data_IF_855486430902
#
_entry.id   IF_855486430902
#
_cell.length_a   1.000
_cell.length_b   1.000
_cell.length_c   1.000
_cell.angle_alpha   90.00
_cell.angle_beta   90.00
_cell.angle_gamma   90.00
#
_symmetry.space_group_name_H-M   'P 1'
#
loop_
_entity.id
_entity.type
_entity.pdbx_description
1 polymer ?
#
# COMPACT_ATOMS: atom_id res chain seq x y z
N UNK A 1 12.07 -4.55 -20.11
CA UNK A 1 11.70 -4.19 -18.72
C UNK A 1 11.31 -2.42 -18.98
N UNK A 2 10.05 -1.71 -18.12
CA UNK A 2 10.37 -0.44 -18.53
C UNK A 2 11.15 0.42 -18.16
N UNK A 3 11.43 1.30 -18.85
CA UNK A 3 12.77 2.16 -18.51
C UNK A 3 12.65 3.43 -18.31
N UNK A 4 12.70 4.20 -17.35
CA UNK A 4 12.32 5.35 -16.08
C UNK A 4 10.91 5.07 -15.63
N UNK A 5 11.58 4.41 -13.88
CA UNK A 5 10.52 5.68 -13.08
C UNK A 5 11.19 7.05 -12.90
N UNK A 6 10.60 8.10 -13.15
CA UNK A 6 10.69 9.70 -12.96
C UNK A 6 11.46 9.57 -11.32
N UNK A 7 12.32 10.22 -11.19
CA UNK A 7 12.97 10.38 -9.76
C UNK A 7 11.79 10.69 -8.73
N UNK A 8 11.93 9.85 -7.33
CA UNK A 8 11.74 10.68 -6.14
C UNK A 8 9.89 10.41 -5.95
N UNK A 9 9.01 9.73 -7.00
CA UNK A 9 7.66 9.72 -6.68
C UNK A 9 6.85 8.85 -5.70
N UNK A 10 7.88 8.63 -4.88
CA UNK A 10 7.38 7.32 -3.51
C UNK A 10 7.79 8.50 -2.42
N UNK A 11 8.93 8.99 -2.67
CA UNK A 11 8.81 10.01 -1.27
C UNK A 11 7.94 11.02 -1.18
N UNK A 12 7.63 11.89 -2.23
CA UNK A 12 6.31 12.53 -2.21
C UNK A 12 5.17 12.03 -1.07
N UNK A 13 4.81 10.49 -1.55
CA UNK A 13 3.77 10.05 -0.99
C UNK A 13 4.00 9.99 0.67
N UNK A 14 5.17 9.16 0.84
CA UNK A 14 5.19 8.93 2.15
C UNK A 14 5.48 10.29 3.20
N UNK A 15 6.41 11.39 2.84
CA UNK A 15 6.44 12.70 3.63
C UNK A 15 4.84 13.43 3.72
N UNK A 16 3.69 13.56 2.97
CA UNK A 16 2.23 13.24 2.95
C UNK A 16 1.46 12.83 3.93
N UNK A 17 1.59 11.22 3.74
CA UNK A 17 1.27 10.25 4.81
C UNK A 17 1.86 10.58 6.15
N UNK A 18 2.95 10.60 6.52
CA UNK A 18 3.64 10.91 7.49
C UNK A 18 2.83 12.53 8.00
N UNK A 19 2.81 13.69 7.49
CA UNK A 19 2.11 15.04 7.67
C UNK A 19 0.76 14.18 8.05
N UNK A 20 -0.03 13.44 7.50
CA UNK A 20 -1.10 13.23 7.67
C UNK A 20 -1.47 12.48 9.00
N UNK A 21 -0.93 11.81 9.42
CA UNK A 21 -0.61 10.69 10.47
C UNK A 21 -0.29 11.72 11.71
N UNK A 22 0.54 13.17 11.37
CA UNK A 22 0.47 13.71 12.94
C UNK A 22 -0.98 14.76 13.12
N UNK A 23 -1.37 15.43 11.63
CA UNK A 23 -2.33 15.47 11.70
C UNK A 23 -3.60 14.84 12.22
N UNK A 24 -3.72 13.95 12.23
CA UNK A 24 -4.88 12.78 12.85
C UNK A 24 -4.76 12.40 14.16
N UNK A 25 -3.26 12.93 14.65
CA UNK A 25 -2.77 12.39 15.98
C UNK A 25 -2.26 10.85 15.93
N UNK A 26 -2.70 10.26 14.78
CA UNK A 26 -2.16 8.88 14.66
C UNK A 26 -0.77 8.74 15.06
N UNK A 27 0.18 9.62 14.79
CA UNK A 27 1.53 9.30 15.05
C UNK A 27 1.88 8.61 16.50
N UNK A 28 1.11 8.31 17.41
CA UNK A 28 1.45 7.52 19.20
C UNK A 28 0.90 6.03 18.64
N UNK A 29 0.46 5.74 17.31
CA UNK A 29 -0.62 4.09 16.89
C UNK A 29 0.91 2.98 17.35
N UNK A 30 0.46 1.98 17.54
CA UNK A 30 1.34 0.81 17.63
C UNK A 30 1.69 0.32 16.43
N UNK A 31 2.55 -0.39 15.73
CA UNK A 31 3.12 -0.31 14.55
C UNK A 31 2.53 -1.99 14.82
N UNK A 32 1.95 -2.62 15.12
CA UNK A 32 1.52 -3.76 15.09
C UNK A 32 -0.49 -3.83 14.36
N UNK A 33 -0.84 -2.49 15.15
CA UNK A 33 -2.19 -1.74 14.46
C UNK A 33 -2.16 -1.26 13.24
N UNK A 34 -0.96 -0.91 12.85
CA UNK A 34 -0.96 -0.64 11.33
C UNK A 34 -0.53 -1.87 10.18
N UNK A 35 -0.02 -2.69 10.67
CA UNK A 35 -0.06 -4.12 10.05
C UNK A 35 -1.39 -4.67 10.21
N UNK A 36 -2.41 -4.64 11.10
CA UNK A 36 -3.59 -5.22 10.96
C UNK A 36 -4.29 -4.21 9.98
N UNK A 37 -4.80 -2.97 10.30
CA UNK A 37 -5.01 -2.69 9.09
C UNK A 37 -4.99 -2.34 7.73
N UNK A 38 -3.67 -2.10 7.17
CA UNK A 38 -3.02 -3.15 5.95
C UNK A 38 -3.63 -4.45 5.41
N UNK A 39 -3.68 -4.99 6.47
CA UNK A 39 -4.14 -6.51 6.58
C UNK A 39 -5.86 -6.60 6.13
N UNK A 40 -6.67 -5.57 6.94
CA UNK A 40 -7.83 -5.42 6.22
C UNK A 40 -8.19 -4.54 5.32
N UNK A 41 -7.50 -3.66 4.86
CA UNK A 41 -7.70 -3.05 3.34
C UNK A 41 -7.43 -3.87 2.21
N UNK A 42 -6.60 -5.19 2.26
CA UNK A 42 -6.09 -6.24 1.33
C UNK A 42 -7.31 -7.17 1.19
N UNK A 43 -7.94 -7.16 2.60
CA UNK A 43 -9.63 -8.01 2.52
C UNK A 43 -9.95 -7.38 1.76
N UNK A 44 -10.45 -6.17 2.09
CA UNK A 44 -11.72 -5.19 1.50
C UNK A 44 -11.18 -5.24 -0.01
N UNK A 45 -9.81 -4.89 -0.66
CA UNK A 45 -9.78 -4.87 -2.19
C UNK A 45 -10.04 -6.35 -2.79
N UNK A 46 -9.57 -7.50 -2.06
CA UNK A 46 -10.14 -8.78 -2.21
C UNK A 46 -11.70 -8.75 -2.76
N UNK A 47 -12.38 -8.10 -1.70
CA UNK A 47 -14.01 -8.39 -1.71
C UNK A 47 -14.30 -7.25 -2.83
N UNK A 48 -13.60 -6.22 -3.19
CA UNK A 48 -13.79 -4.76 -4.16
C UNK A 48 -13.74 -5.74 -5.84
N UNK A 49 -12.18 -6.73 -6.20
CA UNK A 49 -12.06 -7.45 -6.99
C UNK A 49 -12.98 -8.69 -7.66
N UNK A 50 -13.56 -9.18 -6.47
CA UNK A 50 -14.58 -10.06 -6.48
C UNK A 50 -15.66 -9.41 -7.15
N UNK A 51 -16.05 -8.93 -6.76
CA UNK A 51 -17.09 -7.40 -7.21
C UNK A 51 -16.95 -7.61 -8.45
N UNK A 52 -15.94 -6.86 -8.60
CA UNK A 52 -15.61 -6.60 -10.20
C UNK A 52 -15.68 -7.09 -11.59
N UNK A 53 -15.36 -8.56 -10.93
CA UNK A 53 -15.18 -9.77 -11.75
C UNK A 53 -16.53 -10.93 -11.94
N UNK A 54 -17.77 -10.11 -11.13
CA UNK A 54 -19.26 -10.39 -11.21
C UNK A 54 -18.91 -12.10 -10.41
N UNK A 55 -18.25 -12.02 -9.22
CA UNK A 55 -18.06 -13.39 -8.81
C UNK A 55 -18.95 -12.82 -7.47
N UNK A 56 -19.44 -13.85 -7.02
CA UNK A 56 -20.52 -14.00 -5.58
C UNK A 56 -19.98 -13.13 -4.78
N UNK A 57 -20.46 -12.19 -4.19
CA UNK A 57 -20.70 -11.53 -2.63
C UNK A 57 -21.39 -11.60 -1.93
N UNK A 58 -21.39 -11.16 -0.53
CA UNK A 58 -22.65 -11.09 0.36
C UNK A 58 -23.18 -10.09 0.18
N UNK A 59 -24.65 -10.01 0.29
CA UNK A 59 -25.26 -8.77 -0.27
C UNK A 59 -25.19 -7.34 0.46
N UNK A 60 -24.64 -8.01 1.84
CA UNK A 60 -24.52 -6.86 3.55
C UNK A 60 -22.99 -6.57 3.00
N UNK A 61 -22.01 -6.39 2.26
CA UNK A 61 -20.91 -5.61 2.35
C UNK A 61 -21.13 -4.20 1.79
N UNK A 62 -20.95 -3.53 2.91
CA UNK A 62 -19.89 -2.38 2.38
C UNK A 62 -19.20 -2.15 0.51
N UNK A 63 -20.44 -1.52 0.12
CA UNK A 63 -19.45 -1.09 -1.38
C UNK A 63 -18.03 -0.33 -1.45
N UNK A 64 -16.86 -0.91 -0.94
CA UNK A 64 -15.60 0.40 -1.36
C UNK A 64 -15.58 -0.41 -3.27
N UNK A 65 -14.34 0.90 -3.32
CA UNK A 65 -14.19 0.30 -4.72
C UNK A 65 -12.61 -0.20 -5.05
N UNK A 66 -12.08 -0.40 -6.10
CA UNK A 66 -10.93 -1.25 -6.16
C UNK A 66 -9.92 -0.21 -6.16
N UNK A 67 -10.33 1.14 -6.42
CA UNK A 67 -9.06 2.27 -6.25
C UNK A 67 -9.09 2.54 -5.07
N UNK A 68 -10.44 2.91 -4.09
CA UNK A 68 -9.95 3.09 -3.01
C UNK A 68 -9.09 2.73 -2.20
N UNK A 69 -9.28 0.75 -2.14
CA UNK A 69 -8.62 0.13 -1.43
C UNK A 69 -7.01 0.38 -1.65
N UNK A 70 -7.04 -0.09 -3.20
CA UNK A 70 -5.21 0.47 -3.28
C UNK A 70 -4.88 1.50 -2.72
N UNK A 71 -5.87 2.44 -2.92
CA UNK A 71 -5.13 3.91 -2.16
C UNK A 71 -4.84 3.59 -0.78
N UNK A 72 -6.06 3.39 0.20
CA UNK A 72 -5.60 2.67 1.63
C UNK A 72 -4.50 1.83 1.87
N UNK A 73 -3.87 0.80 0.91
CA UNK A 73 -3.19 -0.02 0.83
C UNK A 73 -1.70 0.88 0.75
N UNK A 74 -2.07 2.24 0.11
CA UNK A 74 -0.56 2.61 -0.25
C UNK A 74 -0.03 3.41 1.02
N UNK A 75 -1.14 4.07 1.54
CA UNK A 75 -1.10 4.77 2.76
C UNK A 75 -1.10 3.85 4.05
N UNK A 76 -1.84 2.67 4.24
CA UNK A 76 -0.73 2.04 5.51
C UNK A 76 0.26 1.26 5.10
N UNK A 77 0.86 0.88 3.87
CA UNK A 77 1.98 0.48 3.40
C UNK A 77 3.22 1.79 4.04
N UNK A 78 3.10 3.61 3.52
CA UNK A 78 3.60 4.47 3.66
C UNK A 78 3.94 4.63 5.31
N UNK A 79 2.97 4.51 5.88
CA UNK A 79 2.85 4.53 7.20
C UNK A 79 3.94 3.59 7.90
N UNK A 80 3.77 2.24 7.43
CA UNK A 80 4.66 1.28 8.26
C UNK A 80 6.32 1.80 7.75
N UNK A 81 6.39 1.76 6.17
CA UNK A 81 7.65 2.13 5.92
C UNK A 81 7.96 3.44 6.89
N UNK A 82 7.18 4.52 7.21
CA UNK A 82 7.76 5.79 7.44
C UNK A 82 8.04 5.56 8.96
N UNK A 83 7.16 4.44 9.66
CA UNK A 83 8.06 4.04 11.39
C UNK A 83 9.21 3.27 11.59
N UNK A 84 9.83 2.34 10.25
CA UNK A 84 10.94 1.51 9.96
C UNK A 84 11.92 2.33 9.81
N UNK A 85 11.77 3.23 8.99
CA UNK A 85 12.61 4.81 8.68
C UNK A 85 13.23 4.10 7.67
N UNK A 86 12.45 3.42 6.43
CA UNK A 86 12.53 2.74 5.22
C UNK A 86 12.13 4.17 4.07
N UNK A 87 12.90 4.01 2.93
CA UNK A 87 12.44 4.32 2.10
C UNK A 87 12.36 3.01 1.11
N UNK A 88 10.76 3.39 0.48
CA UNK A 88 10.32 2.74 -0.26
C UNK A 88 10.97 2.47 -1.47
N UNK A 89 10.99 3.60 -2.17
CA UNK A 89 11.51 3.81 -3.34
C UNK A 89 12.98 3.15 -3.55
N UNK A 90 13.92 3.38 -2.60
CA UNK A 90 15.10 2.39 -3.02
C UNK A 90 14.75 1.08 -2.39
N UNK A 91 14.18 0.90 -1.73
CA UNK A 91 13.49 -0.35 -1.57
C UNK A 91 13.44 -1.54 -2.74
N UNK A 92 12.36 -0.69 -3.48
CA UNK A 92 11.72 -1.04 -4.37
C UNK A 92 12.75 -1.58 -5.37
N UNK A 93 13.27 -0.07 -6.38
CA UNK A 93 14.64 -0.39 -7.10
C UNK A 93 15.67 -1.15 -6.83
N UNK A 94 16.40 -1.34 -5.51
CA UNK A 94 16.82 -2.56 -4.74
C UNK A 94 16.42 -3.97 -5.41
N UNK A 95 15.05 -4.25 -4.77
CA UNK A 95 14.47 -5.39 -5.45
C UNK A 95 14.56 -6.11 -6.71
N UNK A 96 14.09 -4.65 -7.41
CA UNK A 96 14.36 -4.94 -9.07
C UNK A 96 15.20 -5.23 -9.38
N UNK A 97 16.29 -4.89 -9.07
CA UNK A 97 17.99 -4.70 -9.30
C UNK A 97 17.90 -7.22 -9.17
N UNK A 98 17.15 -7.22 -8.17
CA UNK A 98 17.31 -8.55 -7.65
C UNK A 98 16.62 -9.50 -8.62
N UNK A 99 15.18 -8.55 -9.03
CA UNK A 99 14.44 -9.39 -9.86
C UNK A 99 14.58 -9.52 -11.03
N UNK A 100 15.62 -8.81 -11.40
CA UNK A 100 16.30 -8.95 -13.19
C UNK A 100 17.57 -10.03 -13.40
N UNK A 101 17.84 -10.82 -12.43
CA UNK A 101 18.68 -11.60 -12.33
C UNK A 101 17.97 -13.06 -12.34
N UNK A 102 16.03 -13.20 -11.88
CA UNK A 102 15.46 -13.95 -11.98
C UNK A 102 15.22 -15.10 -13.35
N UNK A 103 15.42 -15.94 -13.31
CA UNK A 103 14.69 -16.69 -14.51
C UNK A 103 13.45 -16.89 -14.42
N UNK A 104 12.36 -16.42 -14.46
CA UNK A 104 10.94 -16.82 -14.45
C UNK A 104 10.67 -18.09 -15.50
N UNK A 105 10.14 -19.00 -15.05
CA UNK A 105 9.68 -20.41 -15.67
C UNK A 105 7.79 -20.17 -15.40
#
# INVERSE_FOLDING_TARGET
>A
MPNYLKEEPTEDIQEYVKELEKERGFSGDPILQKCLLLGEEIGELFKAIRKSEKLKIDQKSTLTSVEEELADIIIYLSSIANRYNIDLETAFRNKEEVNKKRVWK
#
